data_IF_644772941725
#
_entry.id   IF_644772941725
#
_cell.length_a   1.000
_cell.length_b   1.000
_cell.length_c   1.000
_cell.angle_alpha   90.00
_cell.angle_beta   90.00
_cell.angle_gamma   90.00
#
_symmetry.space_group_name_H-M   'P 1'
#
loop_
_entity.id
_entity.type
_entity.pdbx_description
1 polymer ?
#
# COMPACT_ATOMS: atom_id res chain seq x y z
N UNK A 1 2.33 -12.49 -17.28
CA UNK A 1 3.57 -13.30 -16.91
C UNK A 1 3.05 -14.57 -17.73
N UNK A 2 3.85 -14.94 -19.00
CA UNK A 2 3.69 -16.27 -19.44
C UNK A 2 3.77 -17.71 -18.43
N UNK A 3 3.28 -18.61 -19.02
CA UNK A 3 2.71 -19.56 -18.65
C UNK A 3 4.11 -20.48 -17.59
N UNK A 4 5.28 -20.27 -19.04
CA UNK A 4 6.30 -20.92 -18.60
C UNK A 4 7.10 -20.30 -16.97
N UNK A 5 6.84 -19.20 -16.87
CA UNK A 5 6.95 -18.71 -15.61
C UNK A 5 6.90 -18.79 -14.68
N UNK A 6 4.76 -19.29 -14.76
CA UNK A 6 3.91 -19.22 -13.49
C UNK A 6 4.45 -21.27 -13.26
N UNK A 7 5.08 -21.70 -14.51
CA UNK A 7 5.06 -23.32 -14.21
C UNK A 7 6.49 -23.57 -13.04
N UNK A 8 7.42 -23.03 -13.41
CA UNK A 8 8.60 -22.45 -12.64
C UNK A 8 8.73 -22.20 -11.61
N UNK A 9 7.69 -21.16 -10.94
CA UNK A 9 7.45 -20.77 -9.56
C UNK A 9 6.94 -21.60 -8.80
N UNK A 10 6.08 -22.51 -9.87
CA UNK A 10 5.18 -23.68 -8.90
C UNK A 10 6.04 -25.18 -8.44
N UNK A 11 7.04 -24.72 -9.11
CA UNK A 11 8.30 -26.27 -8.98
C UNK A 11 9.68 -25.55 -8.48
N UNK A 12 9.39 -24.60 -7.33
CA UNK A 12 10.52 -23.87 -6.95
C UNK A 12 11.45 -25.20 -5.64
N UNK A 13 12.53 -25.31 -5.65
CA UNK A 13 13.55 -26.36 -4.73
C UNK A 13 12.85 -25.15 -3.07
N UNK A 14 12.65 -26.06 -1.95
CA UNK A 14 12.68 -25.61 -0.55
C UNK A 14 13.57 -24.20 -0.34
N UNK A 15 13.04 -23.19 0.16
CA UNK A 15 14.09 -22.22 0.78
C UNK A 15 15.14 -23.08 1.47
N UNK A 16 15.28 -24.29 2.20
CA UNK A 16 16.61 -24.79 2.96
C UNK A 16 17.41 -25.21 1.93
N UNK A 17 17.16 -26.28 0.58
CA UNK A 17 17.48 -26.25 -0.25
C UNK A 17 18.01 -25.52 -1.34
N UNK A 18 17.66 -23.96 -1.63
CA UNK A 18 17.72 -22.40 -2.10
C UNK A 18 19.07 -22.36 -1.35
N UNK A 19 18.71 -22.39 -0.30
CA UNK A 19 19.62 -21.25 0.53
C UNK A 19 21.20 -22.41 0.51
N UNK A 20 21.51 -23.56 1.07
CA UNK A 20 22.13 -24.58 0.43
C UNK A 20 22.63 -24.79 -0.90
N UNK A 21 22.12 -24.54 -1.52
CA UNK A 21 22.70 -24.14 -3.22
C UNK A 21 23.21 -23.27 -3.22
N UNK A 22 23.05 -21.83 -3.39
CA UNK A 22 23.47 -20.90 -3.27
C UNK A 22 24.83 -20.21 -1.89
N UNK A 23 24.10 -20.87 -0.89
CA UNK A 23 25.47 -20.86 0.30
C UNK A 23 25.31 -19.50 1.06
N UNK A 24 25.46 -19.51 1.92
CA UNK A 24 25.56 -18.14 2.85
C UNK A 24 27.23 -16.77 1.81
N UNK A 25 27.78 -16.95 1.30
CA UNK A 25 28.51 -16.24 0.31
C UNK A 25 27.75 -15.58 -0.74
N UNK A 26 26.63 -16.32 -1.41
CA UNK A 26 25.81 -15.50 -2.39
C UNK A 26 25.12 -14.46 -1.55
N UNK A 27 24.27 -14.76 -0.51
CA UNK A 27 23.48 -14.32 0.28
C UNK A 27 24.33 -12.87 0.82
N UNK A 28 25.46 -13.02 0.90
CA UNK A 28 26.32 -11.25 1.58
C UNK A 28 26.17 -10.68 0.48
N UNK A 29 27.06 -11.30 -0.96
CA UNK A 29 27.19 -10.62 -1.79
C UNK A 29 26.04 -10.09 -2.39
N UNK A 30 24.93 -11.06 -2.75
CA UNK A 30 23.67 -9.97 -2.86
C UNK A 30 23.18 -9.08 -1.78
N UNK A 31 23.14 -8.82 -0.31
CA UNK A 31 22.84 -7.86 0.61
C UNK A 31 23.97 -6.87 0.68
N UNK A 32 25.59 -7.04 0.24
CA UNK A 32 26.07 -5.85 0.09
C UNK A 32 25.94 -5.19 -1.65
N UNK A 33 25.23 -5.98 -2.58
CA UNK A 33 24.75 -5.01 -3.71
C UNK A 33 23.89 -4.32 -3.35
N UNK A 34 22.83 -4.60 -2.71
CA UNK A 34 21.59 -3.72 -2.01
C UNK A 34 22.33 -2.23 -1.52
N UNK A 35 23.29 -2.48 -0.59
CA UNK A 35 24.26 -1.56 0.08
C UNK A 35 24.73 -0.31 -0.56
N UNK A 36 25.60 -0.91 -1.61
CA UNK A 36 25.81 -0.14 -2.99
C UNK A 36 25.01 0.86 -3.79
N UNK A 37 23.89 -0.37 -4.17
CA UNK A 37 23.13 0.35 -4.84
C UNK A 37 21.94 1.48 -3.67
N UNK A 38 21.80 1.53 -3.06
CA UNK A 38 21.16 2.53 -1.70
C UNK A 38 22.14 3.49 -1.64
N UNK A 39 23.81 3.55 -1.85
CA UNK A 39 24.43 4.37 -1.74
C UNK A 39 24.11 5.05 -3.19
N UNK A 40 24.31 4.82 -3.78
CA UNK A 40 24.63 5.19 -5.28
C UNK A 40 22.78 6.26 -5.41
N UNK A 41 21.88 5.24 -5.38
CA UNK A 41 20.45 6.49 -5.05
C UNK A 41 20.48 7.39 -4.51
N UNK A 42 21.06 7.41 -3.10
CA UNK A 42 21.21 8.46 -1.97
C UNK A 42 21.90 9.85 -2.82
N UNK A 43 23.24 9.14 -3.07
CA UNK A 43 23.89 10.10 -4.04
C UNK A 43 23.45 10.91 -4.99
N UNK A 44 22.53 10.21 -5.83
CA UNK A 44 21.98 11.05 -6.78
C UNK A 44 20.42 11.16 -6.31
N UNK A 45 20.30 11.51 -5.57
CA UNK A 45 19.24 12.09 -4.90
C UNK A 45 19.45 13.22 -4.39
N UNK A 46 20.74 12.85 -3.86
CA UNK A 46 21.48 14.64 -3.04
C UNK A 46 21.65 15.43 -4.01
N UNK A 47 22.45 15.44 -4.75
CA UNK A 47 22.77 16.04 -5.66
C UNK A 47 21.76 17.32 -6.50
N UNK A 48 20.91 16.86 -6.10
CA UNK A 48 19.50 17.78 -6.59
C UNK A 48 18.86 18.45 -5.38
N UNK A 49 19.07 18.23 -4.51
CA UNK A 49 18.54 18.80 -3.43
C UNK A 49 17.11 18.24 -3.30
N UNK A 50 16.74 17.08 -3.61
CA UNK A 50 15.30 17.05 -3.64
C UNK A 50 14.61 16.24 -2.06
N UNK A 51 15.58 15.80 -1.24
CA UNK A 51 15.16 15.27 0.35
C UNK A 51 14.48 15.62 0.85
N UNK A 52 13.99 17.09 0.19
CA UNK A 52 12.44 17.68 0.83
C UNK A 52 11.43 17.43 0.41
N UNK A 53 11.53 16.75 -0.93
CA UNK A 53 10.48 16.66 -1.76
C UNK A 53 9.79 14.75 -1.73
N UNK A 54 11.02 14.18 -1.76
CA UNK A 54 10.56 12.94 -1.26
C UNK A 54 11.13 12.08 -0.28
N UNK A 55 9.80 12.61 0.50
CA UNK A 55 9.51 11.61 2.07
C UNK A 55 9.99 10.16 2.10
N UNK A 56 10.91 9.71 2.45
CA UNK A 56 11.07 8.08 1.92
C UNK A 56 11.48 7.33 0.85
N UNK A 57 12.36 6.53 1.27
CA UNK A 57 13.02 6.17 -0.53
C UNK A 57 12.03 4.88 -0.86
N UNK A 58 10.75 4.90 -0.39
CA UNK A 58 10.08 3.88 -0.53
C UNK A 58 8.15 4.62 -1.20
N UNK A 59 8.81 5.92 -1.41
CA UNK A 59 8.21 6.39 -2.29
C UNK A 59 9.03 7.33 -3.94
N UNK A 60 9.73 6.80 -4.01
CA UNK A 60 10.33 6.87 -5.04
C UNK A 60 10.03 5.67 -5.81
N UNK A 61 9.68 4.49 -5.38
CA UNK A 61 9.57 2.78 -6.19
C UNK A 61 8.08 3.30 -6.85
N UNK A 62 7.12 4.16 -5.82
CA UNK A 62 5.60 4.22 -6.24
C UNK A 62 5.49 5.10 -7.28
N UNK A 63 6.62 5.90 -6.99
CA UNK A 63 6.65 7.19 -8.67
C UNK A 63 6.97 6.67 -10.16
N UNK A 64 7.55 5.36 -9.72
CA UNK A 64 8.15 4.69 -10.98
C UNK A 64 7.48 3.57 -11.45
N UNK A 65 7.09 2.80 -10.81
CA UNK A 65 6.30 0.88 -10.97
C UNK A 65 4.58 1.39 -10.64
N UNK A 66 4.04 1.76 -11.73
CA UNK A 66 2.67 1.49 -11.38
C UNK A 66 2.47 0.20 -10.88
N UNK A 67 2.84 -0.84 -11.55
CA UNK A 67 2.36 -2.50 -11.33
C UNK A 67 2.15 -2.54 -9.45
N UNK A 68 2.59 -1.67 -8.59
CA UNK A 68 2.69 -1.46 -7.00
C UNK A 68 1.43 -1.00 -6.75
N UNK A 69 1.08 0.01 -7.86
CA UNK A 69 -0.06 1.62 -7.36
C UNK A 69 -1.41 0.91 -8.07
N UNK A 70 -1.20 0.18 -9.19
CA UNK A 70 -2.48 0.13 -10.02
C UNK A 70 -3.39 -1.28 -9.14
N UNK A 71 -3.78 -0.97 -8.11
CA UNK A 71 -4.98 -1.74 -7.11
C UNK A 71 -6.15 -0.38 -6.61
N UNK A 72 -5.92 0.79 -6.97
CA UNK A 72 -6.12 1.55 -6.10
C UNK A 72 -6.79 2.24 -7.27
N UNK A 73 -8.30 2.50 -7.26
CA UNK A 73 -8.73 3.44 -8.35
C UNK A 73 -9.07 4.97 -7.55
N UNK A 74 -7.79 5.69 -7.17
CA UNK A 74 -7.68 6.51 -6.11
C UNK A 74 -7.51 7.77 -7.60
N UNK A 75 -8.06 8.39 -8.10
CA UNK A 75 -8.26 9.23 -9.65
C UNK A 75 -7.47 10.39 -9.32
N UNK A 76 -6.80 11.16 -8.15
CA UNK A 76 -6.31 12.17 -8.13
C UNK A 76 -4.68 12.78 -8.46
N UNK A 77 -4.10 11.95 -8.32
CA UNK A 77 -2.23 11.74 -8.73
C UNK A 77 -2.06 10.68 -10.02
N UNK A 78 -3.34 10.12 -10.93
CA UNK A 78 -3.09 9.13 -11.57
C UNK A 78 -3.38 10.36 -13.50
N UNK A 79 -2.21 10.89 -13.45
CA UNK A 79 -2.15 11.69 -14.89
C UNK A 79 -1.49 11.06 -15.36
N UNK A 80 -1.60 10.43 -16.62
CA UNK A 80 -0.74 9.71 -17.66
C UNK A 80 -0.79 11.34 -18.78
N UNK A 81 0.73 11.23 -18.95
CA UNK A 81 1.20 12.25 -20.17
C UNK A 81 0.46 12.05 -21.77
N UNK A 82 0.42 12.74 -22.54
CA UNK A 82 -0.43 12.09 -24.52
C UNK A 82 0.42 10.97 -24.81
N UNK A 83 2.02 10.86 -24.15
CA UNK A 83 2.69 10.20 -25.04
C UNK A 83 2.77 8.74 -24.04
N UNK A 84 1.74 8.11 -23.20
CA UNK A 84 1.63 7.42 -22.19
C UNK A 84 2.04 7.47 -21.02
N UNK A 85 3.23 8.33 -21.20
CA UNK A 85 4.36 8.03 -19.96
C UNK A 85 3.35 8.30 -18.47
N UNK A 86 3.76 7.97 -17.57
CA UNK A 86 3.23 8.11 -16.14
C UNK A 86 3.97 9.67 -15.68
N UNK A 87 3.17 10.58 -14.91
CA UNK A 87 3.38 11.56 -14.56
C UNK A 87 5.01 11.54 -13.80
N UNK A 88 4.65 10.97 -12.87
CA UNK A 88 6.00 11.03 -11.86
C UNK A 88 7.36 9.78 -12.86
N UNK A 89 6.96 8.98 -13.50
CA UNK A 89 8.16 8.55 -14.71
C UNK A 89 8.77 9.37 -15.32
N UNK A 90 7.70 10.67 -16.21
CA UNK A 90 8.36 11.84 -16.47
C UNK A 90 8.98 12.89 -15.89
N UNK A 91 8.73 12.83 -14.46
CA UNK A 91 9.45 13.81 -13.91
C UNK A 91 10.98 12.98 -13.62
N UNK A 92 10.71 11.89 -13.54
CA UNK A 92 11.78 10.76 -12.98
C UNK A 92 12.44 10.90 -14.22
N UNK A 93 12.06 10.80 -15.56
CA UNK A 93 13.05 10.65 -16.72
C UNK A 93 13.75 12.20 -17.38
N UNK A 94 12.80 13.31 -16.92
CA UNK A 94 13.58 14.77 -16.94
C UNK A 94 14.40 14.97 -16.46
N UNK A 95 14.20 15.00 -14.78
CA UNK A 95 15.25 15.68 -13.76
C UNK A 95 16.56 14.77 -13.39
N UNK A 96 16.39 13.20 -13.62
CA UNK A 96 17.32 12.01 -13.20
C UNK A 96 17.79 11.36 -14.44
N UNK A 97 17.18 11.42 -15.46
CA UNK A 97 17.50 11.01 -16.65
C UNK A 97 17.14 9.07 -16.26
N UNK A 98 17.51 8.46 -17.36
CA UNK A 98 17.42 6.53 -17.10
C UNK A 98 18.33 5.89 -15.98
N UNK A 99 19.06 6.51 -15.39
CA UNK A 99 19.88 6.10 -14.28
C UNK A 99 19.52 5.43 -13.19
N UNK A 100 18.30 6.65 -12.22
CA UNK A 100 18.03 6.55 -11.47
C UNK A 100 16.71 5.66 -11.70
N UNK A 101 16.16 5.67 -12.56
CA UNK A 101 15.27 4.42 -12.97
C UNK A 101 16.14 2.99 -13.08
N UNK A 102 17.50 2.88 -13.60
CA UNK A 102 18.18 1.86 -13.62
C UNK A 102 18.36 1.21 -12.73
N UNK A 103 18.85 1.93 -11.58
CA UNK A 103 19.64 1.57 -10.00
C UNK A 103 18.26 1.08 -9.64
N UNK A 104 17.15 1.85 -9.20
CA UNK A 104 16.24 1.48 -8.91
C UNK A 104 15.27 -0.05 -9.06
N UNK A 105 15.65 -0.20 -9.76
CA UNK A 105 15.27 -1.48 -11.06
C UNK A 105 15.76 -2.51 -10.60
N UNK A 106 17.21 -2.43 -10.66
CA UNK A 106 18.09 -3.10 -10.38
C UNK A 106 18.51 -3.83 -9.01
N UNK A 107 18.13 -2.72 -7.62
CA UNK A 107 17.70 -3.00 -6.34
C UNK A 107 16.48 -4.11 -6.34
N UNK A 108 15.53 -3.55 -7.01
CA UNK A 108 14.30 -3.71 -6.92
C UNK A 108 14.28 -6.08 -7.33
N UNK A 109 15.16 -6.14 -8.31
CA UNK A 109 15.42 -7.36 -8.92
C UNK A 109 16.81 -7.98 -7.75
N UNK A 110 17.21 -7.40 -7.15
CA UNK A 110 18.35 -7.72 -6.03
C UNK A 110 17.51 -8.23 -4.78
N UNK A 111 17.20 -7.39 -4.87
CA UNK A 111 15.64 -7.80 -3.83
C UNK A 111 14.46 -9.01 -3.44
N UNK A 112 14.45 -8.77 -5.06
CA UNK A 112 13.40 -9.79 -5.23
C UNK A 112 14.12 -11.72 -5.36
N UNK A 113 15.35 -11.90 -6.05
CA UNK A 113 16.19 -12.65 -5.64
C UNK A 113 16.78 -13.36 -4.33
N UNK A 114 17.31 -12.02 -3.84
CA UNK A 114 16.88 -12.46 -1.92
C UNK A 114 15.63 -12.68 -1.40
N UNK A 115 14.51 -12.32 -1.66
CA UNK A 115 12.73 -12.93 -1.14
C UNK A 115 13.26 -14.38 -1.84
N UNK A 116 13.81 -14.85 -3.03
CA UNK A 116 13.30 -15.96 -3.59
C UNK A 116 14.35 -17.02 -2.79
N UNK A 117 15.48 -16.66 -2.71
CA UNK A 117 16.25 -17.60 -1.79
C UNK A 117 16.05 -18.04 -0.69
N UNK A 118 15.64 -17.03 0.11
CA UNK A 118 15.38 -16.89 1.71
C UNK A 118 14.23 -17.23 1.74
N UNK A 119 12.79 -17.76 1.24
CA UNK A 119 11.59 -18.11 1.01
C UNK A 119 10.97 -16.94 1.79
N UNK A 120 11.61 -15.93 1.32
CA UNK A 120 10.37 -14.58 1.97
C UNK A 120 9.06 -14.67 0.98
N UNK A 121 9.75 -14.92 -0.61
CA UNK A 121 8.78 -14.35 -1.15
C UNK A 121 7.38 -15.04 -1.19
N UNK A 122 7.55 -16.35 -1.21
CA UNK A 122 6.17 -17.46 -0.72
C UNK A 122 5.75 -16.74 0.50
N UNK A 123 6.29 -16.66 2.04
CA UNK A 123 5.85 -16.14 3.62
C UNK A 123 5.21 -14.61 2.94
N UNK A 124 5.66 -13.68 2.24
CA UNK A 124 5.02 -12.20 1.78
C UNK A 124 3.90 -13.00 0.86
N UNK A 125 3.76 -13.36 -0.17
CA UNK A 125 2.28 -14.29 -1.10
C UNK A 125 1.46 -14.64 -0.01
N UNK A 126 1.74 -15.31 1.02
CA UNK A 126 0.57 -16.01 2.39
C UNK A 126 0.60 -14.86 3.07
N UNK A 127 1.33 -14.03 3.49
CA UNK A 127 0.43 -13.10 4.49
C UNK A 127 -0.31 -11.93 3.29
N UNK A 128 -0.17 -11.59 2.38
CA UNK A 128 -0.80 -11.24 0.63
C UNK A 128 -1.78 -11.53 1.07
N UNK A 129 -2.34 -12.80 1.09
CA UNK A 129 -3.52 -13.06 0.78
C UNK A 129 -4.57 -12.96 2.06
N UNK A 130 -5.46 -12.36 1.46
CA UNK A 130 -6.66 -11.85 2.78
C UNK A 130 -7.77 -13.73 2.52
N UNK A 131 -8.39 -13.52 3.46
CA UNK A 131 -9.52 -15.21 3.06
C UNK A 131 -10.95 -14.12 3.57
N UNK A 132 -12.04 -14.99 3.13
CA UNK A 132 -13.42 -14.36 3.33
C UNK A 132 -13.89 -14.08 4.60
N UNK A 133 -13.25 -15.16 5.70
CA UNK A 133 -13.54 -15.36 6.68
C UNK A 133 -12.70 -13.64 7.94
N UNK A 134 -11.54 -13.65 7.17
CA UNK A 134 -10.76 -12.62 7.65
C UNK A 134 -11.87 -10.81 7.13
N UNK A 135 -12.20 -10.82 5.79
CA UNK A 135 -12.60 -9.93 5.46
C UNK A 135 -14.18 -9.79 5.98
N UNK A 136 -15.00 -10.65 6.45
CA UNK A 136 -16.23 -10.70 7.06
C UNK A 136 -15.70 -10.40 8.48
N UNK A 137 -14.80 -10.92 9.40
CA UNK A 137 -14.12 -10.64 10.97
C UNK A 137 -13.79 -9.05 10.79
N UNK A 138 -13.50 -7.84 9.60
CA UNK A 138 -13.32 -6.90 9.65
C UNK A 138 -14.28 -6.10 9.26
N UNK A 139 -15.55 -6.64 8.32
CA UNK A 139 -16.72 -5.80 8.15
C UNK A 139 -17.70 -5.97 9.44
N UNK A 140 -17.54 -6.73 10.74
CA UNK A 140 -18.06 -6.97 11.33
C UNK A 140 -17.07 -5.57 12.76
N UNK A 141 -16.03 -4.90 12.29
CA UNK A 141 -15.76 -4.35 13.16
C UNK A 141 -16.56 -3.05 14.13
N UNK A 142 -16.90 -2.31 14.97
CA UNK A 142 -17.72 -1.69 15.37
C UNK A 142 -17.35 -0.13 14.74
N UNK A 143 -17.75 0.47 13.58
CA UNK A 143 -17.65 1.32 12.95
C UNK A 143 -17.58 2.21 13.87
N UNK A 144 -18.72 2.69 15.06
CA UNK A 144 -18.83 3.59 16.06
C UNK A 144 -17.43 3.65 16.47
N UNK A 145 -17.05 2.90 16.61
CA UNK A 145 -15.62 2.88 17.95
C UNK A 145 -14.42 3.44 16.89
N UNK A 146 -14.27 2.79 15.47
CA UNK A 146 -13.57 3.93 14.41
C UNK A 146 -13.80 4.90 14.31
N UNK A 147 -15.19 5.21 13.89
CA UNK A 147 -15.18 7.00 13.69
C UNK A 147 -15.06 7.53 14.75
N UNK A 148 -15.54 7.51 16.08
CA UNK A 148 -15.39 8.23 17.60
C UNK A 148 -13.95 8.69 17.46
N UNK A 149 -12.88 8.16 16.94
CA UNK A 149 -11.76 8.57 16.90
C UNK A 149 -11.49 9.97 15.87
N UNK A 150 -12.38 9.73 14.70
CA UNK A 150 -11.47 10.68 13.53
C UNK A 150 -12.99 12.00 13.31
N UNK A 151 -14.49 11.89 14.02
CA UNK A 151 -15.07 12.65 13.48
C UNK A 151 -15.25 13.85 14.63
N UNK A 152 -15.61 15.00 13.99
CA UNK A 152 -15.78 15.86 15.04
C UNK A 152 -17.06 15.76 15.52
N UNK A 153 -17.63 16.77 16.83
CA UNK A 153 -18.89 16.52 17.21
C UNK A 153 -19.32 15.16 17.52
N UNK A 154 -19.21 13.89 17.07
CA UNK A 154 -19.90 12.77 16.67
C UNK A 154 -20.66 12.45 17.96
N UNK A 155 -21.85 12.62 17.86
CA UNK A 155 -23.11 12.80 19.11
C UNK A 155 -23.76 11.70 18.64
N UNK A 156 -24.56 10.61 19.67
CA UNK A 156 -26.07 10.14 19.41
C UNK A 156 -26.79 10.75 18.82
N UNK A 157 -27.58 10.72 17.95
CA UNK A 157 -28.44 11.18 17.32
C UNK A 157 -29.75 10.30 16.96
N UNK A 158 -30.43 9.93 17.93
CA UNK A 158 -31.47 8.57 17.63
C UNK A 158 -31.15 7.57 18.48
N UNK A 159 -31.82 6.13 18.54
CA UNK A 159 -31.36 5.08 18.92
C UNK A 159 -30.18 4.19 18.70
N UNK A 160 -30.22 4.24 17.27
CA UNK A 160 -29.40 3.73 16.58
C UNK A 160 -28.36 4.63 15.44
N UNK A 161 -28.67 5.42 15.63
CA UNK A 161 -27.21 6.98 14.98
C UNK A 161 -26.73 7.54 15.97
N UNK A 162 -25.78 7.49 14.98
CA UNK A 162 -24.21 8.74 15.30
C UNK A 162 -24.66 10.13 14.33
N UNK A 163 -23.99 11.30 15.20
CA UNK A 163 -24.24 12.40 13.78
C UNK A 163 -23.04 13.41 14.03
N UNK A 164 -22.13 13.41 13.27
CA UNK A 164 -20.83 14.65 13.29
C UNK A 164 -20.34 15.70 11.92
N UNK A 165 -19.46 16.12 12.16
CA UNK A 165 -18.80 16.55 10.93
C UNK A 165 -18.17 15.56 10.24
N UNK A 166 -18.24 15.38 8.50
CA UNK A 166 -17.81 14.80 7.94
C UNK A 166 -16.36 14.91 7.84
N UNK A 167 -15.87 13.72 8.49
CA UNK A 167 -14.05 13.83 8.26
C UNK A 167 -13.86 13.68 6.57
N UNK A 168 -14.63 13.57 5.58
CA UNK A 168 -13.95 13.75 4.08
C UNK A 168 -13.98 15.38 3.64
N UNK A 169 -15.03 16.04 3.97
CA UNK A 169 -15.21 17.19 3.21
C UNK A 169 -15.29 18.58 4.68
N UNK A 170 -14.70 19.64 3.87
CA UNK A 170 -15.23 20.66 5.09
C UNK A 170 -16.74 21.00 5.14
N UNK A 171 -17.33 21.04 6.30
CA UNK A 171 -18.91 20.89 6.83
C UNK A 171 -19.03 21.78 7.73
N UNK A 172 -20.10 22.62 7.02
CA UNK A 172 -20.25 23.72 8.44
C UNK A 172 -21.84 23.37 9.15
N UNK A 173 -22.24 22.38 8.84
CA UNK A 173 -23.53 21.39 9.92
C UNK A 173 -23.23 19.95 9.82
N UNK A 174 -23.18 19.36 11.25
CA UNK A 174 -22.97 17.75 11.10
C UNK A 174 -23.89 17.50 9.82
N UNK A 175 -23.36 16.32 9.23
CA UNK A 175 -23.79 15.84 7.54
C UNK A 175 -23.76 14.30 8.07
N UNK A 176 -22.39 13.59 8.54
CA UNK A 176 -22.33 12.42 8.55
C UNK A 176 -22.71 12.03 9.67
N UNK A 177 -23.52 10.51 8.88
CA UNK A 177 -24.49 9.74 9.77
C UNK A 177 -23.68 7.99 9.94
N UNK A 178 -23.75 7.75 11.08
CA UNK A 178 -23.36 6.09 11.38
C UNK A 178 -24.41 5.61 11.46
N UNK A 179 -25.05 4.50 11.16
CA UNK A 179 -26.03 3.07 11.56
C UNK A 179 -25.51 2.53 11.93
N UNK A 180 -25.90 2.15 12.92
CA UNK A 180 -25.20 1.33 14.28
C UNK A 180 -25.66 -0.47 13.91
N UNK A 181 -26.84 -0.55 13.53
CA UNK A 181 -27.27 -1.64 13.06
C UNK A 181 -27.04 -2.07 12.06
N UNK A 182 -26.64 -1.41 11.01
CA UNK A 182 -26.34 -1.88 9.54
C UNK A 182 -24.80 -1.62 10.00
N UNK A 183 -23.83 -0.94 10.26
CA UNK A 183 -22.33 -0.98 10.60
C UNK A 183 -21.45 -0.15 9.65
N UNK A 184 -23.14 0.80 8.71
CA UNK A 184 -22.74 1.56 7.77
C UNK A 184 -22.48 3.12 8.39
N UNK A 185 -22.24 3.78 7.15
CA UNK A 185 -21.86 5.39 6.88
C UNK A 185 -22.49 5.93 5.56
N UNK A 186 -23.33 7.10 5.79
CA UNK A 186 -23.06 8.15 4.87
C UNK A 186 -23.52 9.86 5.02
N UNK A 187 -22.82 10.49 4.46
CA UNK A 187 -22.02 11.84 4.60
C UNK A 187 -23.56 12.28 3.86
N UNK A 188 -24.39 13.04 4.34
CA UNK A 188 -25.60 13.93 3.49
C UNK A 188 -25.18 14.85 2.81
N UNK A 189 -23.82 15.38 2.71
CA UNK A 189 -23.29 16.75 2.29
C UNK A 189 -23.00 16.30 0.98
N UNK A 190 -21.93 15.41 1.07
CA UNK A 190 -20.70 14.70 0.02
C UNK A 190 -21.16 13.53 -1.03
N UNK A 191 -22.25 13.14 -0.04
CA UNK A 191 -22.83 12.01 -0.61
C UNK A 191 -22.07 10.66 -0.58
N UNK A 192 -20.56 10.67 -0.05
CA UNK A 192 -19.45 9.65 0.83
C UNK A 192 -20.62 8.71 1.82
N UNK A 193 -20.31 7.26 1.21
CA UNK A 193 -20.97 6.41 1.82
C UNK A 193 -20.58 5.10 1.59
N UNK A 194 -20.12 3.62 2.94
CA UNK A 194 -19.68 2.97 2.87
C UNK A 194 -19.93 2.07 4.51
N UNK A 195 -19.25 1.35 4.58
CA UNK A 195 -18.93 0.32 5.74
C UNK A 195 -17.76 0.76 6.49
N UNK A 196 -17.33 0.08 7.09
CA UNK A 196 -16.05 0.20 8.52
C UNK A 196 -15.03 0.07 7.57
N UNK A 197 -14.96 -0.73 6.90
CA UNK A 197 -13.57 -1.27 5.93
C UNK A 197 -13.27 0.11 4.74
N UNK A 198 -14.62 0.33 4.35
CA UNK A 198 -14.47 1.51 3.23
C UNK A 198 -13.80 3.08 4.67
N UNK A 199 -14.67 2.71 5.17
CA UNK A 199 -14.23 4.39 6.37
C UNK A 199 -12.56 4.68 6.57
N UNK A 200 -12.28 3.47 6.72
CA UNK A 200 -11.03 2.89 7.14
C UNK A 200 -10.08 3.69 6.26
N UNK A 201 -10.57 2.75 4.50
CA UNK A 201 -9.32 2.84 3.08
C UNK A 201 -9.32 4.42 3.47
N UNK A 202 -10.64 5.41 3.28
CA UNK A 202 -10.83 6.70 3.29
C UNK A 202 -9.84 7.84 4.28
N UNK A 203 -9.98 7.13 5.42
CA UNK A 203 -9.42 8.24 5.95
C UNK A 203 -8.07 8.44 6.63
N UNK A 204 -7.17 6.77 6.32
CA UNK A 204 -5.83 6.75 6.33
C UNK A 204 -5.65 6.35 5.20
N UNK A 205 -6.15 6.65 3.93
CA UNK A 205 -5.15 6.63 2.30
C UNK A 205 -4.94 5.29 2.56
N UNK A 206 -5.14 3.96 2.45
CA UNK A 206 -5.05 3.15 2.26
C UNK A 206 -5.69 1.78 1.66
N UNK A 207 -5.02 1.01 0.95
CA UNK A 207 -5.90 -0.26 0.31
C UNK A 207 -6.64 -1.00 1.03
N UNK A 208 -7.60 -1.93 0.54
CA UNK A 208 -8.71 -3.01 0.72
C UNK A 208 -7.71 -3.88 1.78
N UNK A 209 -6.88 -4.64 1.24
CA UNK A 209 -6.57 -5.23 2.05
C UNK A 209 -5.25 -4.69 3.18
N UNK A 210 -4.60 -3.79 3.25
CA UNK A 210 -4.06 -2.96 4.37
C UNK A 210 -5.40 -3.38 5.56
N UNK A 211 -6.34 -2.69 5.11
CA UNK A 211 -7.79 -2.44 6.11
C UNK A 211 -8.34 -3.22 6.54
N UNK A 212 -8.73 -4.03 5.73
CA UNK A 212 -8.73 -5.90 6.17
C UNK A 212 -7.82 -6.22 6.80
N UNK A 213 -6.48 -6.28 7.17
CA UNK A 213 -6.12 -6.78 8.14
C UNK A 213 -5.60 -5.70 9.77
N UNK A 214 -6.02 -4.85 9.25
CA UNK A 214 -6.04 -3.63 10.14
C UNK A 214 -7.28 -3.80 11.30
N UNK A 215 -8.48 -3.78 10.54
CA UNK A 215 -9.55 -4.37 11.18
C UNK A 215 -9.68 -5.34 11.81
N UNK A 216 -9.34 -6.52 11.29
CA UNK A 216 -9.38 -7.86 11.83
C UNK A 216 -8.44 -8.36 12.93
N UNK A 217 -7.45 -7.53 12.60
CA UNK A 217 -6.58 -7.90 14.17
C UNK A 217 -7.19 -7.21 15.38
N UNK A 218 -7.94 -6.22 15.08
CA UNK A 218 -8.12 -5.56 16.06
C UNK A 218 -9.84 -6.46 17.00
N UNK A 219 -10.28 -7.18 15.90
CA UNK A 219 -11.55 -7.36 16.24
C UNK A 219 -11.25 -8.83 17.16
N UNK A 220 -10.11 -8.88 17.32
CA UNK A 220 -9.87 -11.03 17.57
C UNK A 220 -9.19 -10.26 19.62
N UNK A 221 -9.36 -8.93 20.19
CA UNK A 221 -9.25 -8.65 21.36
C UNK A 221 -10.80 -8.54 22.00
#
# INVERSE_FOLDING_TARGET
MDQTEKDWRQNLPTPSQRIKAFGKPVLSDLKDKVSSLDTDIGDLTERIKIKEFILETSNILSLIDPRDNVRDESPSLIRLKPDGKWFGQAIIDEFFGSDLRLLVKEKKNVLRAINIITGREEKNRQRGKINSAMVESARQFPLISLAGAYVENFRKSGSKTYKGHCPFHDDRTPSFVVYTDSNRYICFGCGIKGDVISFLMEIKSINFKTAVRALSALSRK
#
